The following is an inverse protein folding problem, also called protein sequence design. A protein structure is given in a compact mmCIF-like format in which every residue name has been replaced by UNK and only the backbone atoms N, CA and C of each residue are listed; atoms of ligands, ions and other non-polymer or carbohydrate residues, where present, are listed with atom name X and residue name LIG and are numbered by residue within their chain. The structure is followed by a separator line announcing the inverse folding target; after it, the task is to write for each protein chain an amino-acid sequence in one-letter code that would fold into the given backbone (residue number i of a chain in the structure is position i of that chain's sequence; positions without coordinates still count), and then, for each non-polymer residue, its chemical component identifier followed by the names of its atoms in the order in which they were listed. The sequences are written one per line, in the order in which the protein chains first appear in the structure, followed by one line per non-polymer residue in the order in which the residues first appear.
data_IF_959708532758
#
_entry.id   IF_959708532758
#
_cell.length_a   1.000
_cell.length_b   1.000
_cell.length_c   1.000
_cell.angle_alpha   90.00
_cell.angle_beta   90.00
_cell.angle_gamma   90.00
#
_symmetry.space_group_name_H-M   'P 1'
#
loop_
_entity.id
_entity.type
_entity.pdbx_description
1 polymer ?
#
# COMPACT_ATOMS: atom_id res chain seq x y z
N UNK A 1 7.97 -30.97 -35.72
CA UNK A 1 7.87 -30.13 -34.38
C UNK A 1 6.82 -28.68 -34.18
N UNK A 2 5.73 -28.96 -33.78
CA UNK A 2 4.95 -27.98 -33.56
C UNK A 2 4.60 -26.77 -32.79
N UNK A 3 5.25 -26.22 -32.67
CA UNK A 3 5.11 -25.05 -31.18
C UNK A 3 4.28 -24.04 -30.94
N UNK A 4 3.21 -24.88 -31.10
CA UNK A 4 1.55 -24.58 -30.92
C UNK A 4 0.81 -24.65 -29.60
N UNK A 5 2.12 -24.80 -28.56
CA UNK A 5 1.37 -25.53 -27.33
C UNK A 5 1.81 -24.70 -26.46
N UNK A 6 1.96 -23.21 -26.96
CA UNK A 6 1.51 -22.38 -25.56
C UNK A 6 0.58 -21.75 -25.11
N UNK A 7 0.54 -22.55 -24.02
CA UNK A 7 -0.43 -22.58 -23.17
C UNK A 7 -1.55 -21.05 -22.99
N UNK A 8 -2.45 -21.24 -23.25
CA UNK A 8 -3.28 -20.25 -23.20
C UNK A 8 -4.21 -20.91 -22.47
N UNK A 9 -3.67 -21.15 -20.69
CA UNK A 9 -4.94 -20.71 -19.68
C UNK A 9 -4.70 -19.66 -19.08
N UNK A 10 -5.94 -18.41 -19.82
CA UNK A 10 -5.69 -17.39 -19.12
C UNK A 10 -5.70 -17.29 -17.79
N UNK A 11 -5.14 -16.46 -16.90
CA UNK A 11 -5.05 -16.41 -15.53
C UNK A 11 -6.96 -16.44 -15.11
N UNK A 12 -7.70 -17.15 -14.93
CA UNK A 12 -8.97 -17.04 -14.42
C UNK A 12 -8.85 -16.32 -12.92
N UNK A 13 -8.80 -14.86 -13.28
CA UNK A 13 -8.84 -13.99 -12.28
C UNK A 13 -10.14 -14.45 -11.62
N UNK A 14 -9.93 -14.90 -10.43
CA UNK A 14 -11.09 -15.01 -9.25
C UNK A 14 -11.55 -13.37 -8.97
N UNK A 15 -12.21 -12.91 -9.33
CA UNK A 15 -12.86 -11.49 -9.40
C UNK A 15 -13.58 -11.00 -8.22
N UNK A 16 -14.44 -11.72 -7.52
CA UNK A 16 -14.54 -11.77 -6.06
C UNK A 16 -13.94 -11.97 -5.16
N UNK A 17 -12.66 -13.04 -5.45
CA UNK A 17 -11.33 -13.02 -4.49
C UNK A 17 -10.94 -11.74 -4.53
N UNK A 18 -10.48 -10.97 -5.61
CA UNK A 18 -9.54 -10.08 -6.67
C UNK A 18 -10.44 -8.60 -5.50
N UNK A 19 -11.85 -8.54 -5.73
CA UNK A 19 -12.40 -7.05 -4.84
C UNK A 19 -12.12 -7.09 -3.39
N UNK A 20 -12.02 -8.74 -2.62
CA UNK A 20 -11.97 -8.68 -1.31
C UNK A 20 -10.96 -8.47 -0.67
N UNK A 21 -9.34 -9.08 -1.59
CA UNK A 21 -8.17 -8.58 -1.70
C UNK A 21 -8.20 -6.85 -1.64
N UNK A 22 -8.70 -6.33 -2.57
CA UNK A 22 -8.69 -4.62 -2.53
C UNK A 22 -9.08 -4.25 -1.35
N UNK A 23 -10.61 -4.87 -0.76
CA UNK A 23 -11.07 -3.84 0.20
C UNK A 23 -10.10 -3.94 1.42
N UNK A 24 -9.67 -5.34 1.91
CA UNK A 24 -9.16 -5.46 2.76
C UNK A 24 -7.61 -4.66 2.70
N UNK A 25 -6.99 -4.53 1.41
CA UNK A 25 -5.87 -3.61 1.26
C UNK A 25 -6.57 -2.50 1.65
N UNK A 26 -7.31 -1.63 1.29
CA UNK A 26 -7.62 -0.26 1.27
C UNK A 26 -7.65 0.18 2.41
N UNK A 27 -8.78 -1.15 3.42
CA UNK A 27 -8.45 -0.54 4.81
C UNK A 27 -7.37 -0.41 5.40
N UNK A 28 -5.97 -1.51 5.21
CA UNK A 28 -5.02 -1.50 5.63
C UNK A 28 -4.32 -0.07 5.47
N UNK A 29 -4.05 0.25 4.43
CA UNK A 29 -3.74 2.09 3.86
C UNK A 29 -4.37 2.50 4.49
N UNK A 30 -5.50 2.85 4.74
CA UNK A 30 -6.20 3.47 5.60
C UNK A 30 -6.48 4.06 6.84
N UNK A 31 -5.74 2.82 7.76
CA UNK A 31 -5.73 2.62 8.78
C UNK A 31 -4.42 3.06 9.26
N UNK A 32 -3.30 2.94 8.40
CA UNK A 32 -1.93 2.96 8.01
C UNK A 32 -1.67 5.23 8.38
N UNK A 33 -2.36 5.80 7.34
CA UNK A 33 -2.69 6.72 7.10
C UNK A 33 -3.23 7.64 8.46
N UNK A 34 -4.27 6.88 9.27
CA UNK A 34 -4.48 7.82 10.77
C UNK A 34 -3.56 7.47 11.71
N UNK A 35 -2.63 6.43 11.61
CA UNK A 35 -1.43 6.17 12.14
C UNK A 35 -0.70 7.49 12.34
N UNK A 36 -0.10 7.61 10.83
CA UNK A 36 0.79 8.51 10.20
C UNK A 36 0.21 10.37 11.10
N UNK A 37 -1.27 10.26 10.62
CA UNK A 37 -1.81 11.63 10.85
C UNK A 37 -1.47 11.76 12.97
N UNK A 38 -1.90 10.34 13.54
CA UNK A 38 -2.16 11.23 14.83
C UNK A 38 -0.25 10.79 15.39
N UNK A 39 0.43 10.37 14.83
CA UNK A 39 1.84 10.40 14.68
C UNK A 39 2.16 11.86 14.67
N UNK A 40 2.00 12.56 13.52
CA UNK A 40 2.12 13.87 13.25
C UNK A 40 1.64 14.87 14.32
N UNK A 41 0.42 14.50 14.74
CA UNK A 41 0.07 15.27 15.77
C UNK A 41 0.41 15.49 17.23
N UNK A 42 1.05 13.97 17.93
CA UNK A 42 2.01 13.66 18.81
C UNK A 42 3.11 14.47 18.76
N UNK A 43 3.88 14.53 17.50
CA UNK A 43 5.07 15.64 17.65
C UNK A 43 4.79 17.25 17.23
N UNK A 44 3.65 17.45 17.34
CA UNK A 44 3.26 18.66 17.53
C UNK A 44 3.30 19.06 19.08
N UNK A 45 3.02 18.19 19.85
CA UNK A 45 2.89 18.56 21.66
C UNK A 45 4.07 17.93 22.26
N UNK A 46 5.02 17.48 21.39
CA UNK A 46 6.67 17.18 21.97
C UNK A 46 7.13 18.78 22.12
N UNK A 47 7.81 18.53 23.29
CA UNK A 47 9.18 19.33 23.32
C UNK A 47 9.92 19.31 21.93
N UNK A 48 10.60 20.93 21.61
CA UNK A 48 11.53 20.79 20.39
C UNK A 48 12.80 19.97 20.80
N UNK A 49 13.26 19.79 22.17
CA UNK A 49 14.81 18.77 22.12
C UNK A 49 14.06 17.88 22.19
N UNK A 50 12.91 17.13 22.71
CA UNK A 50 12.32 15.80 22.50
C UNK A 50 11.97 15.15 21.20
N UNK A 51 11.61 16.14 20.17
CA UNK A 51 11.34 15.58 18.61
C UNK A 51 12.58 15.92 18.15
N UNK A 52 13.72 16.66 18.41
CA UNK A 52 14.96 16.74 17.70
C UNK A 52 15.88 15.49 17.98
N UNK A 53 15.47 14.82 19.32
CA UNK A 53 16.34 13.59 19.71
C UNK A 53 15.26 12.51 18.71
N UNK A 54 14.04 12.18 19.06
CA UNK A 54 13.35 11.30 18.51
C UNK A 54 13.62 11.48 16.80
N UNK A 55 13.72 12.36 15.92
CA UNK A 55 14.71 12.16 14.31
C UNK A 55 15.89 12.12 14.29
N UNK A 56 16.57 11.55 15.66
CA UNK A 56 17.92 11.35 15.53
C UNK A 56 18.16 9.78 15.73
N UNK A 57 17.14 8.63 16.07
CA UNK A 57 16.61 7.78 16.10
C UNK A 57 16.82 6.96 15.13
N UNK A 58 17.24 5.50 15.59
CA UNK A 58 17.04 4.69 14.47
C UNK A 58 15.63 4.42 13.65
N UNK A 59 14.92 4.59 15.07
CA UNK A 59 13.46 3.96 14.79
C UNK A 59 12.82 5.32 13.40
N UNK A 60 13.34 5.98 13.59
CA UNK A 60 12.49 7.39 13.00
C UNK A 60 13.08 6.84 11.55
N UNK A 61 14.28 6.87 11.53
CA UNK A 61 15.05 6.30 10.25
C UNK A 61 14.05 5.09 9.32
N UNK A 62 13.91 4.27 10.41
CA UNK A 62 12.85 3.01 9.81
C UNK A 62 11.46 3.68 9.29
N UNK A 63 10.95 4.46 10.44
CA UNK A 63 9.81 4.98 9.79
C UNK A 63 9.44 5.72 8.86
N UNK A 64 10.25 6.86 8.56
CA UNK A 64 10.47 7.15 7.34
C UNK A 64 10.65 6.25 5.96
N UNK A 65 11.45 5.13 5.97
CA UNK A 65 11.38 4.24 4.85
C UNK A 65 9.92 3.91 4.81
N UNK A 66 9.53 3.13 6.14
CA UNK A 66 8.47 2.88 5.94
C UNK A 66 7.14 3.40 5.34
N UNK A 67 6.86 5.11 5.85
CA UNK A 67 6.19 5.71 5.14
C UNK A 67 6.37 6.02 3.30
N UNK A 68 7.71 5.77 3.00
CA UNK A 68 7.69 6.17 1.46
C UNK A 68 7.70 4.24 0.83
N UNK A 69 7.62 3.81 1.75
CA UNK A 69 7.19 2.22 0.97
C UNK A 69 5.92 2.31 1.16
N UNK A 70 5.10 2.82 1.88
CA UNK A 70 3.37 2.93 2.13
C UNK A 70 3.20 3.48 1.18
N UNK A 71 3.57 4.54 0.51
CA UNK A 71 3.14 5.82 -0.11
C UNK A 71 3.65 5.06 -1.80
N UNK A 72 4.61 4.22 -2.42
CA UNK A 72 4.58 3.21 -3.33
C UNK A 72 3.58 1.65 -3.39
N UNK A 73 3.29 1.20 -2.24
CA UNK A 73 2.46 0.61 -2.12
C UNK A 73 0.59 0.84 -2.59
N UNK A 74 0.51 1.95 -2.08
CA UNK A 74 -1.19 2.48 -2.48
C UNK A 74 -0.43 3.03 -3.99
N UNK A 75 0.18 3.54 -4.59
CA UNK A 75 0.35 3.54 -5.84
C UNK A 75 -0.09 2.28 -6.67
N UNK A 76 1.07 1.13 -5.90
CA UNK A 76 0.58 0.12 -7.07
C UNK A 76 -0.82 -0.54 -6.49
N UNK A 77 -1.50 -0.28 -5.83
CA UNK A 77 -3.14 -0.89 -5.24
C UNK A 77 -3.65 0.16 -6.64
N UNK A 78 -3.77 1.36 -6.93
CA UNK A 78 -4.24 1.78 -7.32
C UNK A 78 -4.42 1.31 -9.02
N UNK A 79 -3.35 0.72 -9.46
CA UNK A 79 -2.98 0.67 -10.33
C UNK A 79 -3.61 -1.00 -10.37
N UNK A 80 -3.65 -1.46 -9.72
CA UNK A 80 -3.89 -3.09 -9.66
C UNK A 80 -5.65 -3.24 -9.64
N UNK A 81 -6.26 -2.12 -8.77
CA UNK A 81 -7.71 -1.68 -9.16
C UNK A 81 -8.28 -1.10 -10.39
N UNK A 82 -7.32 -0.53 -11.24
CA UNK A 82 -7.84 0.26 -12.31
C UNK A 82 -7.74 -1.00 -13.37
N UNK A 83 -6.60 -1.67 -13.39
CA UNK A 83 -6.95 -3.23 -14.19
C UNK A 83 -7.66 -4.44 -13.49
N UNK A 84 -8.37 -4.25 -12.60
CA UNK A 84 -9.43 -5.03 -11.96
C UNK A 84 -10.77 -4.76 -12.78
N UNK A 85 -11.16 -3.06 -12.77
CA UNK A 85 -12.04 -2.33 -13.49
C UNK A 85 -11.81 -2.71 -15.04
N UNK A 86 -11.00 -2.94 -15.57
CA UNK A 86 -11.62 -2.69 -16.82
C UNK A 86 -11.39 -4.24 -17.10
N UNK A 87 -11.06 -5.65 -16.39
CA UNK A 87 -11.59 -7.21 -16.07
C UNK A 87 -13.33 -7.17 -16.01
N UNK A 88 -13.74 -6.07 -15.32
CA UNK A 88 -15.25 -6.44 -15.10
C UNK A 88 -16.34 -5.51 -15.97
N UNK A 89 -15.89 -4.92 -16.83
CA UNK A 89 -16.48 -3.94 -17.35
C UNK A 89 -16.13 -4.37 -18.97
N UNK A 90 -15.62 -6.06 -19.10
CA UNK A 90 -15.33 -6.54 -20.74
C UNK A 90 -16.59 -7.62 -21.23
#
# INVERSE_FOLDING_TARGET
MNAAQINKKGLDVDLPNAKLAYTIIQSLLANQEALSDLLALMAHVLDEDVAKALTNTNEWQKYLESKRELENTKLQIEKFTEELKKMDNG
#
